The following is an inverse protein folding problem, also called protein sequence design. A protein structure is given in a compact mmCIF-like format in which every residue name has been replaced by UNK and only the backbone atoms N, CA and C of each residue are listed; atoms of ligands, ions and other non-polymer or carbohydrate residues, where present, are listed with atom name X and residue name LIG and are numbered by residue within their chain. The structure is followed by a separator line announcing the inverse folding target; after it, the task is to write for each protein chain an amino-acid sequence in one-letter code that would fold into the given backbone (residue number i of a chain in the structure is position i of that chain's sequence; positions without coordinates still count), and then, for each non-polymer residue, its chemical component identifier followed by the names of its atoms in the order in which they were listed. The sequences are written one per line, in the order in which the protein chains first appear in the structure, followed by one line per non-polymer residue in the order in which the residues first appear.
data_IF_328310656845
#
_entry.id   IF_328310656845
#
_cell.length_a   1.000
_cell.length_b   1.000
_cell.length_c   1.000
_cell.angle_alpha   90.00
_cell.angle_beta   90.00
_cell.angle_gamma   90.00
#
_symmetry.space_group_name_H-M   'P 1'
#
loop_
_entity.id
_entity.type
_entity.pdbx_description
1 polymer ?
#
# COMPACT_ATOMS: atom_id res chain seq x y z
N UNK A 1 7.83 20.53 -2.91
CA UNK A 1 6.83 20.08 -3.51
C UNK A 1 7.74 19.09 -4.69
N UNK A 2 8.01 18.00 -4.07
CA UNK A 2 8.72 16.64 -4.98
C UNK A 2 8.68 16.13 -5.72
N UNK A 3 7.82 16.33 -6.27
CA UNK A 3 6.92 15.85 -8.07
C UNK A 3 6.63 13.99 -8.73
N UNK A 4 6.36 13.39 -7.04
CA UNK A 4 6.37 12.29 -7.22
C UNK A 4 4.82 11.85 -7.72
N UNK A 5 3.83 12.56 -7.30
CA UNK A 5 3.00 12.25 -8.05
C UNK A 5 2.27 12.85 -9.75
N UNK A 6 3.14 13.44 -9.44
CA UNK A 6 3.37 13.94 -11.36
C UNK A 6 3.96 12.60 -12.11
N UNK A 7 5.44 12.11 -11.64
CA UNK A 7 6.12 11.74 -11.72
C UNK A 7 5.16 9.93 -11.87
N UNK A 8 4.93 9.45 -10.86
CA UNK A 8 3.74 8.40 -11.23
C UNK A 8 2.68 8.59 -12.37
N UNK A 9 2.42 9.36 -12.15
CA UNK A 9 0.61 9.31 -13.11
C UNK A 9 1.35 9.44 -14.59
N UNK A 10 2.91 10.09 -15.31
CA UNK A 10 3.15 9.93 -16.21
C UNK A 10 3.40 8.75 -16.35
N UNK A 11 4.14 7.80 -15.63
CA UNK A 11 4.87 6.40 -15.50
C UNK A 11 3.51 5.37 -16.02
N UNK A 12 2.50 5.49 -15.13
CA UNK A 12 0.99 4.72 -15.26
C UNK A 12 0.28 5.06 -16.86
N UNK A 13 0.68 6.31 -17.36
CA UNK A 13 -0.15 6.79 -18.35
C UNK A 13 0.82 5.54 -19.71
N UNK A 14 2.15 6.00 -19.57
CA UNK A 14 3.19 5.35 -20.61
C UNK A 14 3.11 4.08 -20.35
N UNK A 15 2.96 3.29 -18.91
CA UNK A 15 2.57 1.92 -18.91
C UNK A 15 0.95 1.44 -19.62
N UNK A 16 0.25 2.17 -19.58
CA UNK A 16 -1.06 1.74 -19.81
C UNK A 16 -1.14 1.89 -21.79
N UNK A 17 -0.43 2.98 -22.57
CA UNK A 17 -0.69 3.24 -23.51
C UNK A 17 0.63 1.39 -24.14
N UNK A 18 1.31 1.60 -23.38
CA UNK A 18 2.31 0.39 -23.94
C UNK A 18 1.68 -0.89 -23.76
N UNK A 19 1.12 -1.20 -22.92
CA UNK A 19 -0.06 -2.31 -22.60
C UNK A 19 -1.22 -2.68 -23.71
N UNK A 20 -1.71 -1.21 -24.22
CA UNK A 20 -3.38 -1.28 -24.99
C UNK A 20 -2.41 -1.07 -26.68
N UNK A 21 -1.14 -1.04 -26.76
CA UNK A 21 -0.45 -1.40 -28.05
C UNK A 21 -0.04 -2.63 -28.06
N UNK A 22 0.01 -3.49 -27.52
CA UNK A 22 0.64 -4.95 -27.13
C UNK A 22 2.04 -4.89 -27.18
N UNK A 23 2.83 -3.58 -26.84
CA UNK A 23 4.34 -3.54 -26.67
C UNK A 23 4.76 -3.99 -25.90
N UNK A 24 5.93 -5.07 -25.65
CA UNK A 24 6.81 -5.70 -24.29
C UNK A 24 7.88 -4.51 -24.53
N UNK A 25 7.79 -3.58 -23.26
CA UNK A 25 8.45 -2.36 -23.03
C UNK A 25 9.15 -2.93 -21.39
N UNK A 26 10.61 -2.33 -21.61
CA UNK A 26 10.65 -2.11 -19.72
C UNK A 26 9.68 -1.75 -18.70
N UNK A 27 8.70 -1.30 -19.07
CA UNK A 27 7.69 -0.62 -18.17
C UNK A 27 6.49 -1.85 -17.71
N UNK A 28 6.53 -2.35 -18.91
CA UNK A 28 5.42 -3.63 -18.56
C UNK A 28 6.13 -4.89 -18.19
N UNK A 29 7.48 -4.97 -18.19
CA UNK A 29 8.27 -6.02 -17.63
C UNK A 29 8.62 -5.68 -16.06
N UNK A 30 8.01 -4.40 -15.29
CA UNK A 30 8.26 -4.36 -13.58
C UNK A 30 7.25 -5.80 -13.31
N UNK A 31 7.61 -5.76 -11.73
CA UNK A 31 6.98 -6.79 -11.30
C UNK A 31 5.28 -5.77 -10.47
N UNK A 32 5.59 -4.42 -10.62
CA UNK A 32 4.11 -3.81 -9.85
C UNK A 32 3.31 -3.82 -10.87
N UNK A 33 4.03 -3.67 -12.44
CA UNK A 33 2.72 -3.67 -13.26
C UNK A 33 2.11 -5.25 -13.19
N UNK A 34 2.62 -6.22 -13.39
CA UNK A 34 2.36 -7.51 -13.96
C UNK A 34 1.63 -8.33 -12.43
N UNK A 35 1.99 -7.92 -11.32
CA UNK A 35 1.24 -8.44 -10.32
C UNK A 35 -0.21 -8.02 -9.78
N UNK A 36 -1.33 -8.80 -9.13
CA UNK A 36 -2.12 -8.21 -8.50
C UNK A 36 -1.45 -7.61 -7.62
N UNK A 37 -2.18 -6.48 -6.92
CA UNK A 37 -2.19 -5.80 -5.32
C UNK A 37 -2.71 -6.85 -4.39
N UNK A 38 -2.19 -7.59 -3.34
CA UNK A 38 -3.10 -8.35 -2.30
C UNK A 38 -4.56 -7.30 -2.15
N UNK A 39 -5.32 -8.40 -2.32
CA UNK A 39 -6.31 -7.69 -1.92
C UNK A 39 -6.73 -7.52 -0.70
N UNK A 40 -7.26 -6.36 -0.13
CA UNK A 40 -7.72 -5.96 0.69
C UNK A 40 -8.92 -6.66 1.33
N UNK A 41 -8.87 -7.14 2.94
CA UNK A 41 -9.82 -7.78 3.66
C UNK A 41 -11.34 -7.71 3.00
N UNK A 42 -12.05 -8.50 2.65
CA UNK A 42 -13.52 -8.01 2.46
C UNK A 42 -14.74 -7.51 3.26
N UNK A 43 -15.27 -6.44 3.32
CA UNK A 43 -16.27 -6.69 4.18
C UNK A 43 -17.29 -7.75 4.54
N UNK A 44 -17.43 -8.28 6.05
CA UNK A 44 -17.76 -7.40 6.92
C UNK A 44 -16.59 -7.50 7.92
N UNK A 45 -15.34 -7.71 7.55
CA UNK A 45 -14.49 -7.77 8.41
C UNK A 45 -13.15 -6.97 8.62
N UNK A 46 -13.36 -5.88 7.45
CA UNK A 46 -12.46 -4.86 7.28
C UNK A 46 -12.89 -3.73 8.13
N UNK A 47 -13.74 -3.03 8.05
CA UNK A 47 -14.23 -2.22 9.25
C UNK A 47 -13.81 -2.37 10.67
N UNK A 48 -14.10 -3.58 11.23
CA UNK A 48 -13.96 -3.54 12.79
C UNK A 48 -12.41 -3.89 13.06
N UNK A 49 -11.65 -4.26 12.11
CA UNK A 49 -10.35 -4.54 11.89
C UNK A 49 -9.49 -3.40 11.91
N UNK A 50 -9.64 -2.21 10.82
CA UNK A 50 -9.76 -0.73 10.86
C UNK A 50 -9.68 -0.16 12.15
N UNK A 51 -10.86 -0.22 12.34
CA UNK A 51 -10.99 0.33 13.64
C UNK A 51 -10.41 -0.08 15.08
N UNK A 52 -10.00 -1.65 15.16
CA UNK A 52 -9.11 -1.91 16.05
C UNK A 52 -7.54 -1.38 15.77
N UNK A 53 -6.97 -1.39 14.88
CA UNK A 53 -5.76 -1.07 14.33
C UNK A 53 -5.60 0.13 14.14
N UNK A 54 -6.96 1.18 14.13
CA UNK A 54 -6.38 2.65 14.48
C UNK A 54 -6.69 3.29 16.11
N UNK A 55 -7.35 2.64 16.56
CA UNK A 55 -7.06 2.68 18.49
C UNK A 55 -6.05 2.30 19.22
N UNK A 56 -5.64 1.45 18.49
CA UNK A 56 -4.25 0.72 18.93
C UNK A 56 -3.31 1.67 18.42
N UNK A 57 -3.02 2.06 16.94
CA UNK A 57 -2.34 3.38 16.88
C UNK A 57 -2.65 4.79 18.17
N UNK A 58 -3.52 5.26 17.77
CA UNK A 58 -4.16 6.26 18.73
C UNK A 58 -3.36 6.33 20.27
N UNK A 59 -3.55 5.21 20.66
CA UNK A 59 -2.86 4.19 22.19
C UNK A 59 -1.50 4.83 22.04
N UNK A 60 -0.56 4.01 20.78
CA UNK A 60 0.63 4.47 20.95
C UNK A 60 0.91 6.02 20.75
N UNK A 61 0.29 6.51 19.88
CA UNK A 61 0.21 8.05 19.84
C UNK A 61 0.50 8.46 21.25
N UNK A 62 -0.68 8.33 22.16
CA UNK A 62 -0.40 8.83 23.30
C UNK A 62 0.63 8.39 24.83
N UNK A 63 0.92 6.89 24.41
CA UNK A 63 1.70 6.47 25.46
C UNK A 63 2.68 6.38 25.47
N UNK A 64 3.70 6.97 23.38
CA UNK A 64 5.08 6.54 23.36
C UNK A 64 5.07 4.61 23.28
N UNK A 65 4.15 3.70 23.86
CA UNK A 65 4.87 2.33 24.06
C UNK A 65 3.62 1.67 22.88
N UNK A 66 4.66 0.96 22.14
CA UNK A 66 3.82 0.34 20.69
C UNK A 66 3.66 -1.02 21.49
N UNK A 67 1.96 -1.26 21.58
CA UNK A 67 1.53 -2.48 21.61
C UNK A 67 2.06 -3.79 20.97
N UNK A 68 1.85 -5.09 21.68
CA UNK A 68 2.20 -6.14 21.03
C UNK A 68 1.26 -6.03 19.69
N UNK A 69 -0.17 -5.95 19.66
CA UNK A 69 -0.50 -5.80 18.22
C UNK A 69 0.05 -4.98 17.26
N UNK A 70 0.40 -4.27 16.98
CA UNK A 70 1.37 -3.30 16.42
C UNK A 70 2.63 -3.71 16.11
N UNK A 71 3.52 -4.51 17.09
CA UNK A 71 4.38 -5.63 16.58
C UNK A 71 4.28 -6.44 15.79
N UNK A 72 3.57 -7.44 16.18
CA UNK A 72 2.82 -8.43 14.60
C UNK A 72 2.70 -7.68 13.95
N UNK A 73 1.66 -6.72 13.78
CA UNK A 73 1.04 -6.00 12.19
C UNK A 73 2.91 -5.52 11.43
N UNK A 74 3.36 -5.15 12.14
CA UNK A 74 5.12 -4.92 11.20
C UNK A 74 5.87 -6.15 10.95
N UNK A 75 5.66 -7.41 12.12
CA UNK A 75 6.59 -7.68 11.60
C UNK A 75 5.74 -8.63 9.90
N UNK A 76 4.51 -8.53 9.86
CA UNK A 76 3.56 -9.24 8.98
C UNK A 76 4.20 -7.70 7.50
N UNK A 77 5.13 -7.14 7.68
CA UNK A 77 4.90 -6.00 6.98
C UNK A 77 3.72 -4.86 6.76
N UNK A 78 3.06 -4.83 7.37
CA UNK A 78 2.30 -3.18 7.22
C UNK A 78 2.70 -2.68 8.07
N UNK A 79 3.86 -2.36 8.28
CA UNK A 79 4.35 -1.27 8.84
C UNK A 79 4.18 0.36 8.83
N UNK A 80 3.36 0.92 9.92
CA UNK A 80 3.47 2.38 9.38
C UNK A 80 4.15 3.16 10.13
N UNK A 81 5.43 3.05 9.57
CA UNK A 81 6.68 3.75 9.73
C UNK A 81 6.31 4.89 9.16
N UNK A 82 5.69 5.84 9.67
CA UNK A 82 6.13 7.60 8.79
C UNK A 82 7.10 8.07 9.88
#
# INVERSE_FOLDING_TARGET
YTGLGTAASRFGALTMLDLLSGRRSERTALEIVRRKPVAFPPEPIRYPLVQFTRSRLAQEDRTGRRGLWLRTLDRFGLGFNS
#
